data_IF_896367438772
#
_entry.id   IF_896367438772
#
_cell.length_a   1.000
_cell.length_b   1.000
_cell.length_c   1.000
_cell.angle_alpha   90.00
_cell.angle_beta   90.00
_cell.angle_gamma   90.00
#
_symmetry.space_group_name_H-M   'P 1'
#
loop_
_entity.id
_entity.type
_entity.pdbx_description
1 polymer ?
#
# COMPACT_ATOMS: atom_id res chain seq x y z
N UNK A 1 2.72 13.09 -14.10
CA UNK A 1 2.34 11.70 -14.00
C UNK A 1 3.22 11.25 -12.86
N UNK A 2 2.86 9.93 -11.80
CA UNK A 2 3.52 9.76 -11.28
C UNK A 2 4.48 8.39 -12.28
N UNK A 3 5.79 8.00 -11.76
CA UNK A 3 6.36 7.34 -12.31
C UNK A 3 6.74 6.05 -11.64
N UNK A 4 6.39 5.02 -11.69
CA UNK A 4 6.78 3.59 -11.13
C UNK A 4 8.07 3.79 -10.76
N UNK A 5 8.66 3.33 -9.78
CA UNK A 5 10.34 3.18 -9.14
C UNK A 5 10.93 2.22 -9.81
N UNK A 6 11.72 2.14 -10.39
CA UNK A 6 12.98 1.08 -10.82
C UNK A 6 13.17 0.14 -9.52
N UNK A 7 12.34 -0.89 -9.61
CA UNK A 7 13.21 -1.54 -8.65
C UNK A 7 14.17 -2.91 -8.99
N UNK A 8 14.42 -3.28 -7.90
CA UNK A 8 15.75 -4.70 -8.13
C UNK A 8 14.50 -6.18 -7.93
N UNK A 9 15.08 -7.15 -8.31
CA UNK A 9 14.47 -8.26 -8.59
C UNK A 9 13.19 -9.03 -7.27
N UNK A 10 13.71 -8.83 -6.28
CA UNK A 10 13.30 -9.05 -4.80
C UNK A 10 12.58 -8.53 -3.99
N UNK A 11 13.16 -6.79 -4.59
CA UNK A 11 12.21 -5.76 -4.10
C UNK A 11 10.78 -5.16 -4.82
N UNK A 12 10.26 -4.82 -3.68
CA UNK A 12 8.46 -4.56 -3.99
C UNK A 12 8.44 -3.22 -3.30
N UNK A 13 6.97 -2.51 -3.80
CA UNK A 13 6.23 -1.37 -3.38
C UNK A 13 5.15 -2.05 -2.83
N UNK A 14 4.74 -0.93 -1.94
CA UNK A 14 3.49 -1.16 -1.15
C UNK A 14 2.62 0.37 -1.41
N UNK A 15 1.59 0.32 -2.03
CA UNK A 15 0.65 1.27 -1.84
C UNK A 15 -0.08 1.23 -1.18
N UNK A 16 -1.24 2.37 -0.49
CA UNK A 16 -2.22 2.32 0.17
C UNK A 16 -2.93 3.04 -0.29
N UNK A 17 -4.74 2.56 0.38
CA UNK A 17 -5.95 3.45 0.00
C UNK A 17 -7.11 3.23 1.00
N UNK A 18 -7.70 4.15 1.02
CA UNK A 18 -9.23 3.90 2.24
C UNK A 18 -9.62 2.97 1.91
N UNK A 19 -9.93 2.12 2.80
CA UNK A 19 -10.69 0.58 2.56
C UNK A 19 -12.56 0.92 2.54
N UNK A 20 -12.52 1.91 2.61
CA UNK A 20 -14.19 2.41 2.61
C UNK A 20 -14.53 2.77 0.84
N UNK A 21 -13.48 3.00 0.12
CA UNK A 21 -13.50 4.15 -0.70
C UNK A 21 -12.40 3.43 -2.09
N UNK A 22 -11.53 2.51 -1.63
CA UNK A 22 -10.65 2.09 -3.21
C UNK A 22 -9.70 3.59 -3.53
N UNK A 23 -9.91 4.62 -2.66
CA UNK A 23 -9.14 5.86 -3.45
C UNK A 23 -7.34 5.55 -2.56
N UNK A 24 -6.75 5.59 -3.42
CA UNK A 24 -5.37 5.60 -2.96
C UNK A 24 -4.99 7.00 -2.39
N UNK A 25 -3.78 6.46 -1.10
CA UNK A 25 -3.41 7.72 -0.25
C UNK A 25 -2.06 8.01 -0.69
N UNK A 26 -1.75 9.21 -0.33
CA UNK A 26 0.06 9.30 0.44
C UNK A 26 0.35 8.92 1.18
N UNK A 27 1.46 8.70 1.50
CA UNK A 27 2.43 8.00 2.48
C UNK A 27 2.31 8.82 4.16
N UNK A 28 1.39 10.15 3.87
CA UNK A 28 1.22 10.56 4.88
C UNK A 28 -0.50 10.24 5.58
N UNK A 29 -0.97 9.43 4.46
CA UNK A 29 -2.20 8.92 5.02
C UNK A 29 -3.79 9.81 4.09
N UNK A 30 -3.08 10.74 3.29
CA UNK A 30 -3.97 11.86 2.95
C UNK A 30 -4.35 11.48 1.62
N UNK A 31 -5.73 11.88 0.86
CA UNK A 31 -5.87 11.37 -0.62
C UNK A 31 -5.09 12.04 -1.17
N UNK A 32 -4.29 10.99 -2.42
CA UNK A 32 -3.89 11.42 -3.09
C UNK A 32 -3.85 12.46 -4.65
N UNK A 33 -2.97 13.60 -4.65
CA UNK A 33 -3.46 14.28 -6.00
C UNK A 33 -2.39 14.11 -7.08
N UNK A 34 -2.92 14.01 -8.12
CA UNK A 34 -1.87 14.15 -8.99
C UNK A 34 -0.76 15.38 -9.82
N UNK A 35 -1.14 16.54 -8.68
CA UNK A 35 -0.91 17.55 -9.17
C UNK A 35 0.41 17.85 -7.58
N UNK A 36 0.26 17.09 -6.63
CA UNK A 36 1.24 16.95 -5.67
C UNK A 36 2.33 16.01 -6.17
N UNK A 37 3.63 16.31 -5.29
CA UNK A 37 5.13 16.28 -5.18
C UNK A 37 4.82 14.24 -4.24
N UNK A 38 3.70 14.36 -3.88
CA UNK A 38 3.59 13.49 -2.57
C UNK A 38 4.25 12.07 -2.80
N UNK A 39 4.89 11.53 -2.27
CA UNK A 39 5.12 9.82 -2.38
C UNK A 39 3.99 9.67 -1.85
N UNK A 40 3.58 8.39 -3.00
CA UNK A 40 2.08 7.42 -2.61
C UNK A 40 2.51 6.08 -2.14
N UNK A 41 3.99 5.17 -2.65
CA UNK A 41 4.43 4.25 -2.07
C UNK A 41 5.66 4.15 -1.06
N UNK A 42 5.85 3.44 -0.53
CA UNK A 42 7.24 2.58 0.79
C UNK A 42 7.85 1.54 -0.69
N UNK A 43 8.76 1.47 -0.37
CA UNK A 43 9.67 0.37 -1.42
C UNK A 43 10.68 -0.71 -0.33
N UNK A 44 10.63 -1.82 -0.34
CA UNK A 44 10.90 -2.67 0.56
C UNK A 44 12.18 -3.67 -0.46
N UNK A 45 13.34 -4.21 0.52
CA UNK A 45 14.01 -4.92 -0.04
C UNK A 45 13.71 -6.14 -0.51
N UNK A 46 12.30 -6.55 0.24
CA UNK A 46 11.34 -7.67 0.11
C UNK A 46 10.48 -7.78 0.46
N UNK A 47 9.49 -8.49 -0.04
CA UNK A 47 7.86 -8.62 0.47
C UNK A 47 7.56 -9.56 2.25
N UNK A 48 9.02 -9.69 2.70
CA UNK A 48 8.76 -9.57 4.38
C UNK A 48 8.69 -8.73 4.80
N UNK A 49 9.99 -7.67 4.44
CA UNK A 49 9.76 -6.84 5.26
C UNK A 49 8.55 -5.48 4.77
N UNK A 50 7.82 -5.61 3.83
CA UNK A 50 6.78 -4.61 3.34
C UNK A 50 5.54 -5.81 4.22
N UNK A 51 5.33 -6.64 4.69
CA UNK A 51 4.50 -7.51 5.40
C UNK A 51 4.66 -6.82 6.92
N UNK A 52 5.79 -7.03 7.57
CA UNK A 52 6.09 -6.52 8.92
C UNK A 52 5.66 -4.91 8.52
N UNK A 53 5.78 -4.22 7.73
CA UNK A 53 5.25 -2.66 7.88
C UNK A 53 3.91 -3.04 7.80
N UNK A 54 3.13 -3.47 6.84
CA UNK A 54 1.69 -3.55 7.02
C UNK A 54 0.94 -4.49 8.01
N UNK A 55 1.60 -4.97 8.93
CA UNK A 55 1.63 -5.78 9.83
C UNK A 55 1.57 -4.46 11.31
N UNK A 56 2.38 -3.25 11.24
CA UNK A 56 2.49 -2.56 12.00
C UNK A 56 1.50 -1.86 11.74
N UNK A 57 1.14 -1.15 10.07
CA UNK A 57 0.35 -0.08 9.85
C UNK A 57 -1.20 -0.45 10.16
N UNK A 58 -1.71 -1.57 9.62
CA UNK A 58 -3.09 -2.33 9.91
C UNK A 58 -3.31 -2.43 11.41
N UNK A 59 -2.45 -2.27 12.31
CA UNK A 59 -2.68 -2.23 13.81
C UNK A 59 -2.65 -0.43 14.35
N UNK A 60 -2.25 0.45 13.27
CA UNK A 60 -2.57 1.75 13.72
C UNK A 60 -3.71 2.57 13.02
N UNK A 61 -4.14 1.83 11.78
CA UNK A 61 -5.13 2.15 11.38
C UNK A 61 -5.52 1.13 10.88
N UNK A 62 -6.84 0.95 11.05
CA UNK A 62 -7.85 -0.34 10.90
C UNK A 62 -8.61 -0.63 9.36
N UNK A 63 -8.74 0.67 8.69
CA UNK A 63 -9.90 1.34 7.53
C UNK A 63 -8.86 1.47 6.16
N UNK A 64 -7.68 1.27 6.43
CA UNK A 64 -6.36 1.54 4.89
C UNK A 64 -6.55 0.09 4.68
N UNK A 65 -6.09 -0.15 3.64
CA UNK A 65 -5.90 -1.27 2.59
C UNK A 65 -4.45 -1.16 1.83
N UNK A 66 -4.02 -2.34 1.66
CA UNK A 66 -2.69 -2.64 1.02
C UNK A 66 -2.76 -3.11 -0.35
N UNK A 67 -2.02 -2.67 -1.37
CA UNK A 67 -1.25 -3.63 -2.30
C UNK A 67 -0.03 -3.25 -2.31
N UNK A 68 0.07 -4.96 -2.88
CA UNK A 68 2.03 -4.93 -3.19
C UNK A 68 2.26 -5.11 -3.99
N UNK A 69 3.27 -4.51 -5.10
CA UNK A 69 3.72 -4.46 -6.56
C UNK A 69 4.79 -5.27 -6.10
N UNK A 70 5.28 -5.97 -7.34
CA UNK A 70 6.60 -6.12 -7.72
C UNK A 70 7.55 -5.09 -8.78
N UNK A 71 8.29 -5.28 -9.39
CA UNK A 71 9.26 -4.65 -10.53
C UNK A 71 8.50 -4.84 -11.72
N UNK A 72 7.72 -5.50 -12.43
CA UNK A 72 6.59 -5.48 -13.36
C UNK A 72 5.56 -4.73 -12.92
N UNK A 73 5.31 -4.00 -12.21
CA UNK A 73 3.68 -3.62 -11.76
C UNK A 73 2.72 -4.94 -11.58
N UNK A 74 3.23 -5.94 -11.52
CA UNK A 74 1.99 -7.18 -10.71
C UNK A 74 1.82 -6.80 -9.15
N UNK A 75 0.37 -7.17 -9.31
CA UNK A 75 -0.23 -7.07 -7.79
C UNK A 75 0.45 -8.53 -7.29
N UNK A 76 1.03 -8.64 -6.45
CA UNK A 76 1.61 -9.67 -5.46
C UNK A 76 1.21 -10.49 -4.54
N UNK A 77 0.64 -9.08 -3.72
CA UNK A 77 -0.77 -9.43 -2.77
C UNK A 77 -1.88 -7.84 -2.68
N UNK A 78 -2.93 -8.47 -2.31
CA UNK A 78 -3.61 -7.53 -1.67
C UNK A 78 -4.70 -7.82 -0.27
N UNK A 79 -4.27 -6.84 0.19
CA UNK A 79 -4.86 -6.57 1.91
C UNK A 79 -5.58 -6.00 2.47
N UNK A 80 -6.97 -6.39 2.22
CA UNK A 80 -8.43 -5.84 2.64
C UNK A 80 -7.89 -5.33 4.21
N UNK A 81 -8.58 -3.77 4.32
CA UNK A 81 -8.80 -3.23 6.13
C UNK A 81 -9.61 -3.99 6.75
N UNK A 82 -9.05 -4.10 7.93
CA UNK A 82 -8.85 -5.11 8.95
C UNK A 82 -10.15 -4.73 9.52
N UNK A 83 -10.66 -3.10 9.47
CA UNK A 83 -12.20 -2.96 9.85
C UNK A 83 -13.54 -3.37 9.56
N UNK A 84 -13.21 -3.99 7.97
CA UNK A 84 -14.06 -4.69 7.27
C UNK A 84 -14.10 -6.29 7.28
N UNK A 85 -13.27 -6.74 7.55
CA UNK A 85 -13.14 -7.98 7.42
C UNK A 85 -13.92 -8.79 8.44
N UNK A 86 -13.64 -7.96 10.07
CA UNK A 86 -15.00 -8.57 10.60
C UNK A 86 -16.16 -8.47 10.87
N UNK A 87 -17.11 -7.52 9.62
CA UNK A 87 -18.37 -7.37 9.36
C UNK A 87 -19.22 -8.60 8.41
N UNK A 88 -18.53 -9.29 8.09
CA UNK A 88 -18.72 -10.52 7.31
C UNK A 88 -18.92 -11.97 8.26
N UNK A 89 -19.10 -12.23 9.38
CA UNK A 89 -19.11 -13.37 9.80
C UNK A 89 -20.53 -13.10 10.71
#
# INVERSE_FOLDING_TARGET
>A
MMEFPILKEEQVVVVIADGATGIILNCNGEIYRNDSDDNVYWSFDNIDLAKDFIDIKSTQDDKIEFIIYDKNQVVLEFIEATHWKNNNK
#
